data_IF_407718633723
#
_entry.id   IF_407718633723
#
_cell.length_a   1.000
_cell.length_b   1.000
_cell.length_c   1.000
_cell.angle_alpha   90.00
_cell.angle_beta   90.00
_cell.angle_gamma   90.00
#
_symmetry.space_group_name_H-M   'P 1'
#
loop_
_entity.id
_entity.type
_entity.pdbx_description
1 polymer ?
#
# COMPACT_ATOMS: atom_id res chain seq x y z
N UNK A 1 -14.30 13.24 3.43
CA UNK A 1 -15.64 14.10 3.62
C UNK A 1 -17.15 13.23 3.44
N UNK A 2 -16.98 12.48 2.13
CA UNK A 2 -18.19 11.84 1.90
C UNK A 2 -18.38 9.99 2.73
N UNK A 3 -17.14 9.58 3.45
CA UNK A 3 -17.07 8.37 4.22
C UNK A 3 -17.56 8.73 5.44
N UNK A 4 -16.96 9.66 6.02
CA UNK A 4 -17.94 10.12 7.22
C UNK A 4 -19.36 10.73 7.35
N UNK A 5 -19.45 11.35 6.21
CA UNK A 5 -21.21 11.41 5.86
C UNK A 5 -21.90 10.70 5.76
N UNK A 6 -21.39 9.10 5.32
CA UNK A 6 -22.18 8.10 4.98
C UNK A 6 -22.00 7.06 6.00
N UNK A 7 -21.05 7.17 6.98
CA UNK A 7 -20.88 6.48 8.71
C UNK A 7 -21.88 7.09 9.55
N UNK A 8 -22.22 8.58 9.03
CA UNK A 8 -23.09 9.54 10.39
C UNK A 8 -24.20 8.87 9.81
N UNK A 9 -24.63 9.00 8.59
CA UNK A 9 -26.31 8.96 7.98
C UNK A 9 -26.72 7.20 8.38
N UNK A 10 -25.48 6.25 8.07
CA UNK A 10 -26.34 4.48 8.19
C UNK A 10 -26.40 4.89 10.07
N UNK A 11 -25.60 5.24 10.81
CA UNK A 11 -25.37 5.12 12.11
C UNK A 11 -27.20 6.51 12.47
N UNK A 12 -27.33 7.24 11.92
CA UNK A 12 -28.89 7.79 12.09
C UNK A 12 -29.89 7.09 11.94
N UNK A 13 -29.68 5.89 10.57
CA UNK A 13 -30.90 5.10 10.50
C UNK A 13 -31.04 4.36 10.99
N UNK A 14 -29.74 3.95 11.99
CA UNK A 14 -29.77 2.31 12.72
C UNK A 14 -29.23 1.57 12.09
N UNK A 15 -28.54 1.56 10.77
CA UNK A 15 -27.17 0.80 10.52
C UNK A 15 -26.12 0.72 10.21
N UNK A 16 -25.69 -0.61 10.39
CA UNK A 16 -23.93 -0.36 11.00
C UNK A 16 -23.61 -0.02 9.44
N UNK A 17 -22.71 1.06 9.45
CA UNK A 17 -21.51 1.66 8.54
C UNK A 17 -21.00 0.64 7.42
N UNK A 18 -20.97 0.67 6.16
CA UNK A 18 -20.44 -0.51 5.51
C UNK A 18 -19.20 0.17 5.75
N UNK A 19 -17.83 -1.14 5.99
CA UNK A 19 -16.29 -1.05 6.10
C UNK A 19 -15.91 -1.20 5.01
N UNK A 20 -14.61 -0.94 4.57
CA UNK A 20 -14.24 -1.32 2.94
C UNK A 20 -13.37 -2.32 3.59
N UNK A 21 -13.68 -3.39 3.27
CA UNK A 21 -12.56 -4.44 3.13
C UNK A 21 -11.93 -4.86 1.98
N UNK A 22 -11.63 -4.22 0.74
CA UNK A 22 -10.91 -4.77 -0.34
C UNK A 22 -9.76 -3.54 -0.08
N UNK A 23 -8.52 -4.19 -0.55
CA UNK A 23 -7.22 -3.40 -0.40
C UNK A 23 -6.99 -2.31 -1.83
N UNK A 24 -6.49 -1.33 -1.80
CA UNK A 24 -6.65 -0.41 -2.61
C UNK A 24 -6.36 -0.64 -3.92
N UNK A 25 -5.87 -1.67 -4.26
CA UNK A 25 -5.38 -1.55 -6.15
C UNK A 25 -6.80 -2.37 -6.51
N UNK A 26 -7.78 -2.11 -6.07
CA UNK A 26 -8.74 -2.39 -6.32
C UNK A 26 -9.61 -1.30 -6.84
N UNK A 27 -9.43 0.01 -6.50
CA UNK A 27 -9.92 1.20 -7.07
C UNK A 27 -8.25 1.78 -7.87
N UNK A 28 -7.60 0.86 -8.02
CA UNK A 28 -6.32 1.80 -8.71
C UNK A 28 -6.21 1.72 -10.17
N UNK A 29 -6.59 3.07 -10.81
CA UNK A 29 -6.56 3.21 -11.99
C UNK A 29 -5.36 2.99 -13.30
N UNK A 30 -4.32 2.27 -12.55
CA UNK A 30 -3.19 1.65 -13.27
C UNK A 30 -3.08 0.38 -13.16
N UNK A 31 -2.40 0.38 -15.11
CA UNK A 31 -2.19 -0.66 -16.06
C UNK A 31 -0.90 -2.16 -14.84
N UNK A 32 -2.00 -2.99 -14.60
CA UNK A 32 -0.68 -4.18 -14.01
C UNK A 32 -0.88 -5.51 -14.70
N UNK A 33 -0.07 -5.20 -15.60
CA UNK A 33 0.56 -6.61 -16.71
C UNK A 33 0.63 -7.68 -16.43
N UNK A 34 1.55 -7.34 -15.82
CA UNK A 34 2.84 -8.88 -14.96
C UNK A 34 2.71 -9.19 -13.83
N UNK A 35 2.09 -8.03 -12.75
CA UNK A 35 1.76 -8.59 -11.33
C UNK A 35 0.35 -9.71 -11.19
N UNK A 36 -0.03 -10.02 -12.03
CA UNK A 36 -1.48 -10.89 -11.67
C UNK A 36 -0.84 -11.79 -12.90
N UNK A 37 0.28 -12.19 -13.63
CA UNK A 37 0.62 -13.31 -14.19
C UNK A 37 1.71 -14.14 -13.00
N UNK A 38 0.74 -15.52 -13.25
CA UNK A 38 2.00 -16.56 -12.22
C UNK A 38 3.23 -17.03 -12.96
N UNK A 39 4.39 -16.22 -12.64
CA UNK A 39 5.26 -16.67 -13.07
C UNK A 39 6.64 -16.75 -11.66
N UNK A 40 7.42 -17.58 -12.67
CA UNK A 40 8.90 -17.83 -11.68
C UNK A 40 10.06 -16.66 -11.59
N UNK A 41 10.14 -15.97 -12.36
CA UNK A 41 10.72 -15.17 -12.72
C UNK A 41 10.58 -13.91 -11.59
N UNK A 42 11.52 -12.80 -11.47
CA UNK A 42 10.64 -11.42 -9.92
C UNK A 42 10.22 -10.39 -11.34
N UNK A 43 9.12 -10.02 -11.14
CA UNK A 43 8.37 -8.45 -12.10
C UNK A 43 9.39 -7.41 -12.57
N UNK A 44 10.26 -7.03 -11.32
CA UNK A 44 11.54 -6.38 -11.12
C UNK A 44 12.56 -6.28 -10.49
N UNK A 45 13.95 -5.99 -11.01
CA UNK A 45 15.24 -6.33 -10.27
C UNK A 45 15.33 -5.38 -9.53
N UNK A 46 14.69 -4.48 -9.06
CA UNK A 46 15.50 -3.37 -8.40
C UNK A 46 14.37 -2.48 -8.00
N UNK A 47 14.69 -1.73 -6.79
CA UNK A 47 14.27 -0.76 -5.82
C UNK A 47 14.51 0.43 -5.96
N UNK A 48 13.87 1.64 -6.80
CA UNK A 48 13.76 3.30 -7.08
C UNK A 48 13.42 3.70 -5.87
N UNK A 49 13.68 4.96 -5.56
CA UNK A 49 13.50 6.25 -5.31
C UNK A 49 12.36 6.90 -6.05
N UNK A 50 11.35 7.43 -5.71
CA UNK A 50 10.61 8.27 -6.80
C UNK A 50 11.68 9.49 -7.22
N UNK A 51 12.43 10.02 -6.71
CA UNK A 51 13.66 10.98 -6.80
C UNK A 51 15.18 10.28 -7.62
N UNK A 52 14.67 8.98 -8.14
CA UNK A 52 16.16 8.60 -8.39
C UNK A 52 15.23 8.31 -10.20
N UNK A 53 14.34 8.62 -10.04
CA UNK A 53 13.84 8.24 -12.16
C UNK A 53 13.59 9.89 -12.61
N UNK A 54 14.01 10.27 -13.66
CA UNK A 54 13.85 11.27 -14.11
C UNK A 54 12.08 11.40 -14.69
N UNK A 55 11.56 10.11 -15.06
CA UNK A 55 10.53 9.45 -15.42
C UNK A 55 9.76 8.56 -15.02
N UNK A 56 8.33 9.28 -15.06
CA UNK A 56 7.50 7.78 -13.69
C UNK A 56 6.24 7.44 -14.46
N UNK A 57 6.11 6.37 -15.29
CA UNK A 57 4.83 6.12 -16.32
C UNK A 57 3.69 6.17 -15.81
N UNK A 58 2.48 7.26 -16.15
CA UNK A 58 1.66 7.44 -15.08
C UNK A 58 0.78 6.45 -15.25
N UNK A 59 0.58 5.67 -16.35
CA UNK A 59 -0.33 4.51 -16.36
C UNK A 59 0.45 3.32 -15.60
N UNK A 60 1.59 2.76 -16.19
CA UNK A 60 2.29 1.47 -15.43
C UNK A 60 1.90 1.37 -13.95
N UNK A 61 1.65 0.51 -13.36
CA UNK A 61 1.87 0.09 -11.96
C UNK A 61 2.90 0.51 -11.44
N UNK A 62 3.36 1.69 -10.33
CA UNK A 62 4.33 1.64 -9.05
C UNK A 62 5.62 0.22 -9.14
N UNK A 63 4.79 -0.77 -8.55
CA UNK A 63 5.38 -1.98 -8.14
C UNK A 63 6.12 -2.79 -9.60
N UNK A 64 5.46 -2.95 -10.66
CA UNK A 64 6.07 -3.10 -11.64
C UNK A 64 7.61 -1.82 -12.05
N UNK A 65 7.45 -1.07 -11.61
CA UNK A 65 8.21 -0.15 -12.40
C UNK A 65 9.61 -0.40 -11.17
N UNK A 66 9.65 -0.91 -10.37
CA UNK A 66 10.40 -1.18 -8.71
C UNK A 66 10.49 -0.04 -8.05
N UNK A 67 9.10 0.88 -7.74
CA UNK A 67 8.70 1.82 -7.13
C UNK A 67 7.83 1.36 -5.76
N UNK A 68 8.54 1.31 -4.90
CA UNK A 68 7.76 0.67 -3.09
C UNK A 68 6.38 1.39 -3.18
N UNK A 69 4.94 1.11 -3.02
CA UNK A 69 3.84 1.32 -3.50
C UNK A 69 3.12 0.73 -2.11
N UNK A 70 2.44 1.29 -1.18
CA UNK A 70 1.70 0.82 -0.12
C UNK A 70 -0.06 -0.03 -0.41
N UNK A 71 0.33 -0.19 -1.94
CA UNK A 71 -1.53 -0.03 -2.18
C UNK A 71 -1.91 -1.51 -1.60
N UNK A 72 -0.77 -2.69 -1.60
CA UNK A 72 -1.28 -3.97 -1.65
C UNK A 72 -2.25 -4.64 -0.16
N UNK A 73 -1.38 -3.38 1.06
CA UNK A 73 -1.77 -3.59 2.38
C UNK A 73 -2.23 -2.41 2.85
N UNK A 74 -2.77 -1.79 2.17
CA UNK A 74 -3.97 -0.42 2.33
C UNK A 74 -5.20 -1.03 1.74
N UNK A 75 -6.02 -0.46 2.91
CA UNK A 75 -7.67 -0.52 2.79
C UNK A 75 -7.78 0.70 1.55
N UNK A 76 -8.81 0.07 1.10
CA UNK A 76 -9.87 1.12 -0.31
C UNK A 76 -10.62 2.67 0.39
N UNK A 77 -11.05 2.94 -0.54
CA UNK A 77 -11.73 4.08 0.39
C UNK A 77 -11.11 5.94 -0.29
N UNK A 78 -10.44 5.78 -0.40
CA UNK A 78 -9.39 7.12 -1.28
C UNK A 78 -9.38 7.71 -2.35
N UNK A 79 -9.88 6.48 -3.47
CA UNK A 79 -9.94 6.30 -4.77
C UNK A 79 -8.68 6.67 -5.18
N UNK A 80 -7.68 5.65 -4.81
CA UNK A 80 -5.96 5.78 -4.90
C UNK A 80 -6.06 7.08 -5.83
N UNK A 81 -5.86 8.56 -5.13
CA UNK A 81 -5.71 9.29 -5.60
C UNK A 81 -4.12 9.91 -5.42
N UNK A 82 -3.24 8.96 -4.92
CA UNK A 82 -1.76 9.18 -4.61
C UNK A 82 -1.24 9.13 -6.07
N UNK A 83 -1.53 7.51 -6.25
CA UNK A 83 -1.16 6.73 -7.84
C UNK A 83 -1.96 7.17 -9.02
N UNK A 84 -3.26 7.61 -8.57
CA UNK A 84 -4.20 7.74 -9.73
C UNK A 84 -4.31 9.26 -10.40
N UNK A 85 -4.10 10.13 -9.52
CA UNK A 85 -4.28 11.75 -9.84
C UNK A 85 -2.70 12.41 -9.75
N UNK A 86 -1.98 11.76 -8.71
CA UNK A 86 -1.15 12.83 -7.79
C UNK A 86 0.60 12.18 -8.38
N UNK A 87 0.35 11.03 -9.45
CA UNK A 87 1.79 10.49 -10.01
C UNK A 87 2.69 9.60 -8.54
N UNK A 88 2.28 9.47 -7.70
CA UNK A 88 3.04 9.36 -6.69
C UNK A 88 2.49 8.06 -5.85
N UNK A 89 3.08 7.26 -5.69
CA UNK A 89 2.88 5.82 -4.96
C UNK A 89 2.01 6.03 -3.27
N UNK A 90 1.50 4.64 -3.26
CA UNK A 90 0.40 4.85 -1.93
C UNK A 90 1.73 4.67 -0.58
N UNK A 91 0.95 5.76 0.50
CA UNK A 91 2.00 5.94 1.68
C UNK A 91 1.08 4.97 2.44
N UNK A 92 0.01 4.34 2.72
CA UNK A 92 -0.67 3.72 3.69
C UNK A 92 -1.38 4.40 4.71
N UNK A 93 -2.03 5.43 4.11
CA UNK A 93 -2.43 6.78 5.53
C UNK A 93 -3.90 5.67 5.55
N UNK A 94 -4.37 5.21 4.78
CA UNK A 94 -5.73 4.50 4.73
C UNK A 94 -5.88 3.59 5.97
N UNK A 95 -5.00 3.09 6.68
CA UNK A 95 -4.42 2.02 7.72
C UNK A 95 -4.45 0.52 6.83
N UNK A 96 -4.22 -0.44 7.74
CA UNK A 96 -4.34 -1.89 7.09
C UNK A 96 -5.44 -2.43 6.29
N UNK A 97 -5.81 -3.54 5.97
CA UNK A 97 -7.03 -3.89 5.29
C UNK A 97 -7.30 -4.72 6.42
N UNK A 98 -8.94 -5.06 6.40
CA UNK A 98 -9.33 -6.09 7.66
C UNK A 98 -8.65 -7.35 8.27
N UNK A 99 -8.37 -7.40 8.95
CA UNK A 99 -7.48 -8.65 9.68
C UNK A 99 -5.84 -8.92 9.34
N UNK A 100 -5.13 -7.27 9.28
CA UNK A 100 -3.51 -7.37 9.18
C UNK A 100 -3.56 -6.17 9.87
N UNK A 101 -2.75 -6.72 10.99
CA UNK A 101 -2.29 -6.03 11.95
C UNK A 101 -0.71 -5.37 11.80
N UNK A 102 0.11 -6.37 11.17
CA UNK A 102 1.17 -6.03 10.99
C UNK A 102 1.50 -5.49 9.49
N UNK A 103 0.98 -4.42 9.25
CA UNK A 103 0.93 -3.59 7.82
C UNK A 103 2.63 -4.38 7.07
N UNK A 104 3.88 -3.37 7.73
CA UNK A 104 5.15 -3.80 7.31
C UNK A 104 5.34 -4.98 6.92
N UNK A 105 5.29 -6.10 7.79
CA UNK A 105 5.51 -7.12 7.80
C UNK A 105 4.60 -7.85 6.49
N UNK A 106 3.17 -7.59 6.31
CA UNK A 106 2.80 -8.26 5.16
C UNK A 106 3.08 -7.44 4.09
N UNK A 107 3.41 -6.20 4.01
CA UNK A 107 4.04 -5.81 3.03
C UNK A 107 5.36 -6.16 2.23
N UNK A 108 6.29 -6.79 3.41
CA UNK A 108 7.58 -7.48 3.22
C UNK A 108 6.89 -8.71 2.53
N UNK A 109 5.72 -9.54 3.37
CA UNK A 109 5.76 -10.78 2.59
C UNK A 109 4.76 -10.49 0.88
N UNK A 110 3.80 -9.55 0.48
CA UNK A 110 3.60 -8.87 -0.52
C UNK A 110 4.66 -8.52 -1.52
N UNK A 111 5.81 -7.61 -1.45
CA UNK A 111 6.82 -7.43 -2.16
C UNK A 111 7.75 -8.91 -2.30
N UNK A 112 7.85 -9.89 -1.76
CA UNK A 112 8.53 -11.48 -2.13
C UNK A 112 8.13 -12.19 -3.17
N UNK A 113 7.07 -11.83 -3.34
CA UNK A 113 6.68 -12.52 -4.86
C UNK A 113 7.02 -11.37 -5.78
N UNK A 114 7.05 -10.64 -5.77
CA UNK A 114 7.59 -9.58 -6.84
C UNK A 114 8.83 -8.93 -7.31
N UNK A 115 10.17 -8.80 -6.00
CA UNK A 115 11.27 -8.72 -6.22
C UNK A 115 11.97 -9.84 -5.33
N UNK A 116 13.42 -9.89 -6.11
CA UNK A 116 14.25 -11.17 -5.62
C UNK A 116 14.53 -10.97 -4.08
N UNK A 117 14.57 -9.90 -3.27
CA UNK A 117 14.55 -10.13 -1.47
C UNK A 117 13.66 -9.11 -0.96
N UNK A 118 12.56 -8.71 -1.46
CA UNK A 118 11.10 -8.25 -0.58
C UNK A 118 11.69 -6.95 -0.52
N UNK A 119 12.04 -5.88 -1.58
CA UNK A 119 12.11 -4.17 -1.94
C UNK A 119 12.72 -3.71 -0.55
N UNK A 120 11.52 -3.75 0.34
CA UNK A 120 11.49 -2.72 2.03
C UNK A 120 12.65 -3.26 2.52
N UNK A 121 13.10 -4.46 2.33
CA UNK A 121 14.42 -4.23 3.27
C UNK A 121 15.71 -3.69 3.17
N UNK A 122 16.07 -3.71 1.59
CA UNK A 122 16.96 -2.49 1.52
C UNK A 122 16.81 -0.68 1.47
N UNK A 123 15.52 -0.99 2.23
CA UNK A 123 15.65 0.64 2.37
C UNK A 123 16.40 1.30 3.67
N UNK A 124 16.54 2.65 3.32
CA UNK A 124 17.63 3.12 4.85
C UNK A 124 16.34 2.94 5.43
N UNK A 125 15.09 3.63 5.62
CA UNK A 125 14.17 3.20 6.43
C UNK A 125 12.87 2.63 6.37
N UNK A 126 13.50 1.71 7.03
CA UNK A 126 12.30 0.44 6.78
C UNK A 126 10.71 0.78 7.36
N UNK A 127 10.88 0.89 8.98
CA UNK A 127 10.20 1.74 9.91
C UNK A 127 9.42 3.01 9.07
N UNK A 128 10.11 3.94 8.48
CA UNK A 128 9.05 5.35 8.30
C UNK A 128 8.65 4.81 6.87
N UNK A 129 8.92 3.73 5.89
CA UNK A 129 8.37 3.53 5.31
C UNK A 129 6.81 2.32 5.21
N UNK A 130 7.43 1.10 6.22
CA UNK A 130 6.13 0.27 6.52
C UNK A 130 5.29 0.56 7.07
N UNK A 131 5.91 1.17 8.14
CA UNK A 131 4.93 1.55 9.19
C UNK A 131 4.67 2.84 9.69
N UNK A 132 4.47 3.64 8.66
CA UNK A 132 4.07 5.68 8.99
C UNK A 132 3.21 5.61 9.40
N UNK A 133 2.52 5.36 8.92
CA UNK A 133 0.72 5.32 9.77
C UNK A 133 0.18 4.01 10.71
N UNK A 134 0.66 3.10 10.91
CA UNK A 134 0.50 1.76 11.64
C UNK A 134 1.36 1.28 12.41
N UNK A 135 2.45 1.92 12.76
CA UNK A 135 3.58 1.88 14.15
C UNK A 135 2.64 1.85 15.49
N UNK A 136 1.68 2.62 16.01
CA UNK A 136 1.17 2.48 16.90
C UNK A 136 0.04 1.14 16.94
N UNK A 137 -0.22 0.51 16.12
CA UNK A 137 -1.01 -0.96 15.73
C UNK A 137 -0.26 -1.87 16.19
N UNK A 138 1.09 -1.69 15.80
CA UNK A 138 2.18 -2.86 15.40
C UNK A 138 2.06 -3.93 17.07
N UNK A 139 2.24 -4.73 17.02
CA UNK A 139 2.89 -5.76 18.02
C UNK A 139 3.92 -5.28 18.64
N UNK A 140 4.75 -4.26 17.57
CA UNK A 140 6.02 -3.91 18.26
C UNK A 140 6.00 -2.20 18.10
N UNK A 141 5.24 -1.70 18.48
CA UNK A 141 4.63 -0.36 18.30
C UNK A 141 5.91 0.80 18.51
N UNK A 142 7.17 0.43 19.47
CA UNK A 142 7.99 1.30 19.26
C UNK A 142 9.16 0.35 19.30
N UNK A 143 10.48 1.45 19.03
CA UNK A 143 12.00 0.71 19.44
C UNK A 143 11.70 0.32 20.60
N UNK A 144 12.65 -0.62 20.67
CA UNK A 144 13.07 -1.24 21.87
C UNK A 144 14.07 -0.85 22.09
N UNK A 145 14.21 -0.28 23.10
CA UNK A 145 15.46 0.29 23.86
C UNK A 145 16.02 -0.91 25.03
N UNK A 146 17.53 -1.43 24.37
CA UNK A 146 18.44 -2.25 25.08
C UNK A 146 19.24 -1.64 26.15
#
# INVERSE_FOLDING_TARGET
PADIKNALLALINGEEPVEQSRGKCAQCSRVKKELYIQQRDFVTDGVKAVMELDTIDPEKCFLEQGIVCMGPVTREGCHSKCPSKANMPCRGCWGPTPGITEVGAKMVNSLASILPAGAMMFMDDIVGTGYRYSMAISEVPGRIRR
#
